data_IF_922077804998
#
_entry.id   IF_922077804998
#
_cell.length_a   1.000
_cell.length_b   1.000
_cell.length_c   1.000
_cell.angle_alpha   90.00
_cell.angle_beta   90.00
_cell.angle_gamma   90.00
#
_symmetry.space_group_name_H-M   'P 1'
#
loop_
_entity.id
_entity.type
_entity.pdbx_description
1 polymer ?
#
# COMPACT_ATOMS: atom_id res chain seq x y z
N UNK A 1 -18.23 -19.43 -9.34
CA UNK A 1 -17.05 -18.99 -8.73
C UNK A 1 -16.29 -17.81 -9.17
N UNK A 2 -16.18 -16.83 -8.85
CA UNK A 2 -15.08 -15.80 -9.52
C UNK A 2 -13.71 -16.10 -9.17
N UNK A 3 -12.74 -16.91 -10.02
CA UNK A 3 -11.76 -16.76 -9.67
C UNK A 3 -10.88 -15.52 -9.80
N UNK A 4 -10.63 -15.12 -8.56
CA UNK A 4 -9.73 -13.99 -8.21
C UNK A 4 -8.46 -13.55 -9.21
N UNK A 5 -8.32 -12.79 -10.08
CA UNK A 5 -7.11 -12.90 -10.73
C UNK A 5 -5.78 -12.72 -9.55
N UNK A 6 -4.89 -13.60 -9.78
CA UNK A 6 -3.50 -14.00 -9.27
C UNK A 6 -2.49 -13.52 -10.05
N UNK A 7 -1.25 -12.85 -8.82
CA UNK A 7 0.03 -12.13 -9.61
C UNK A 7 0.98 -12.60 -8.91
N UNK A 8 2.42 -12.52 -9.59
CA UNK A 8 3.87 -12.70 -9.12
C UNK A 8 4.24 -11.31 -8.91
N UNK A 9 3.95 -10.46 -8.87
CA UNK A 9 4.11 -9.41 -8.68
C UNK A 9 3.22 -8.58 -7.33
N UNK A 10 3.50 -7.62 -6.33
CA UNK A 10 2.91 -7.01 -5.47
C UNK A 10 3.77 -5.68 -5.25
N UNK A 11 2.98 -4.71 -5.03
CA UNK A 11 3.59 -3.27 -4.67
C UNK A 11 3.41 -3.43 -3.44
N UNK A 12 4.05 -2.47 -2.50
CA UNK A 12 4.30 -2.04 -0.86
C UNK A 12 4.33 -0.39 -1.32
N UNK A 13 2.97 0.20 -1.31
CA UNK A 13 2.90 1.83 -1.50
C UNK A 13 2.89 2.04 0.46
N UNK A 14 4.29 3.04 0.40
CA UNK A 14 4.07 3.88 1.66
C UNK A 14 4.01 4.80 2.26
N UNK A 15 3.51 5.41 3.01
CA UNK A 15 3.68 6.76 3.86
C UNK A 15 4.46 7.31 4.51
N UNK A 16 4.61 8.72 4.67
CA UNK A 16 5.71 9.16 5.84
C UNK A 16 4.89 9.13 6.80
N UNK A 17 4.27 8.08 7.78
CA UNK A 17 3.76 8.17 9.04
C UNK A 17 5.17 7.44 9.88
N UNK A 18 4.91 7.23 11.27
CA UNK A 18 5.88 6.71 12.42
C UNK A 18 6.32 5.48 12.08
N UNK A 19 4.88 4.50 11.46
CA UNK A 19 4.97 3.34 11.80
C UNK A 19 5.04 2.94 10.23
N UNK A 20 5.69 3.97 9.37
CA UNK A 20 6.34 3.41 8.36
C UNK A 20 8.01 2.45 8.28
N UNK A 21 8.38 2.36 9.86
CA UNK A 21 9.13 1.48 10.43
C UNK A 21 9.00 0.16 10.51
N UNK A 22 7.72 -0.22 10.18
CA UNK A 22 7.51 -1.59 10.29
C UNK A 22 7.04 -1.62 8.77
N UNK A 23 7.63 -1.36 7.39
CA UNK A 23 7.48 -1.79 6.13
C UNK A 23 8.59 -2.91 5.79
N UNK A 24 9.91 -2.73 6.23
CA UNK A 24 10.89 -3.75 6.30
C UNK A 24 9.99 -5.16 6.63
N UNK A 25 9.47 -5.52 7.85
CA UNK A 25 8.36 -6.60 8.25
C UNK A 25 7.25 -6.78 7.16
N UNK A 26 6.68 -6.18 6.73
CA UNK A 26 5.53 -5.77 5.52
C UNK A 26 6.38 -6.36 4.21
N UNK A 27 7.74 -6.11 3.90
CA UNK A 27 7.92 -6.47 2.45
C UNK A 27 8.16 -8.17 2.88
N UNK A 28 9.39 -8.55 4.14
CA UNK A 28 9.65 -9.84 4.50
C UNK A 28 8.30 -10.92 4.22
N UNK A 29 7.07 -10.32 4.41
CA UNK A 29 6.12 -10.74 4.98
C UNK A 29 5.32 -11.16 3.45
N UNK A 30 5.12 -10.15 2.66
CA UNK A 30 5.44 -10.24 1.03
C UNK A 30 5.61 -11.62 0.77
N UNK A 31 7.39 -11.55 0.46
CA UNK A 31 8.54 -12.40 0.44
C UNK A 31 7.71 -13.62 0.30
N UNK A 32 7.72 -13.85 1.63
CA UNK A 32 6.82 -15.02 2.51
C UNK A 32 5.63 -15.51 2.24
N UNK A 33 5.29 -15.09 1.78
CA UNK A 33 3.91 -14.75 0.68
C UNK A 33 4.06 -15.97 -1.18
N UNK A 34 5.11 -15.71 -1.17
CA UNK A 34 5.42 -16.03 -2.45
C UNK A 34 5.50 -15.55 -3.91
N UNK A 35 5.36 -14.04 -3.57
CA UNK A 35 5.09 -12.95 -5.00
C UNK A 35 6.77 -13.15 -5.37
N UNK A 36 7.40 -13.24 -6.21
CA UNK A 36 8.48 -13.42 -7.08
C UNK A 36 8.89 -11.99 -7.29
N UNK A 37 8.41 -10.61 -7.30
CA UNK A 37 8.60 -9.40 -7.52
C UNK A 37 8.23 -8.50 -6.35
N UNK A 38 8.52 -7.84 -5.36
CA UNK A 38 8.06 -6.90 -4.59
C UNK A 38 8.09 -5.45 -5.18
N UNK A 39 7.94 -4.82 -5.61
CA UNK A 39 7.62 -3.01 -5.72
C UNK A 39 7.29 -2.07 -4.60
N UNK A 40 8.66 -1.89 -3.96
CA UNK A 40 8.24 -1.05 -2.77
C UNK A 40 8.37 0.62 -3.43
N UNK A 41 7.34 1.33 -3.19
CA UNK A 41 7.32 2.87 -3.58
C UNK A 41 6.68 3.66 -2.73
N UNK A 42 7.95 4.74 -1.77
CA UNK A 42 7.92 5.78 -0.91
C UNK A 42 7.08 6.63 -1.36
N UNK A 43 6.62 7.39 -0.44
CA UNK A 43 5.76 8.89 -1.12
C UNK A 43 7.28 9.48 -0.45
N UNK A 44 7.26 10.66 -1.11
CA UNK A 44 8.48 11.66 -0.90
C UNK A 44 8.44 12.22 0.63
N UNK A 45 7.65 11.84 1.52
CA UNK A 45 7.77 11.79 3.23
C UNK A 45 7.90 10.33 3.66
N UNK A 46 7.91 9.62 2.77
CA UNK A 46 7.94 8.29 3.72
C UNK A 46 9.92 8.06 3.60
N UNK A 47 10.60 8.23 2.57
CA UNK A 47 11.95 8.63 2.37
C UNK A 47 12.41 9.03 3.74
N UNK A 48 11.42 10.28 4.09
CA UNK A 48 12.38 11.00 5.13
C UNK A 48 12.09 10.05 6.96
N UNK A 49 11.44 9.14 6.69
CA UNK A 49 11.07 8.13 7.52
C UNK A 49 11.79 6.70 8.12
N UNK A 50 12.29 6.19 6.63
CA UNK A 50 12.92 4.99 6.73
C UNK A 50 13.51 5.20 5.27
N UNK A 51 14.97 4.61 5.05
CA UNK A 51 16.07 5.62 4.77
C UNK A 51 15.58 4.15 3.61
N UNK A 52 15.72 4.28 2.08
CA UNK A 52 15.42 3.45 0.93
C UNK A 52 16.02 2.42 0.96
N UNK A 53 17.44 2.50 1.41
CA UNK A 53 18.27 1.65 1.20
C UNK A 53 17.83 -0.14 2.41
N UNK A 54 16.93 0.25 3.28
CA UNK A 54 16.75 -0.65 4.09
C UNK A 54 15.57 -1.28 3.69
N UNK A 55 14.91 -0.92 2.70
CA UNK A 55 14.03 -1.28 1.62
C UNK A 55 14.46 -2.42 0.82
N UNK A 56 15.29 -1.44 0.14
CA UNK A 56 16.06 -2.52 -0.69
C UNK A 56 17.02 -3.46 -0.80
N UNK A 57 17.49 -3.55 0.49
CA UNK A 57 18.54 -4.61 1.20
C UNK A 57 17.20 -6.01 1.21
N UNK A 58 16.04 -5.86 1.20
CA UNK A 58 15.68 -7.43 1.14
C UNK A 58 15.42 -8.02 -0.23
N UNK A 59 15.13 -9.32 0.12
CA UNK A 59 15.84 -9.88 -1.31
C UNK A 59 14.18 -10.25 -1.52
N UNK A 60 14.40 -9.83 -3.22
CA UNK A 60 13.57 -9.93 -4.34
C UNK A 60 12.23 -8.20 -4.18
N UNK A 61 12.79 -7.62 -3.40
CA UNK A 61 12.02 -6.45 -3.48
C UNK A 61 13.11 -5.44 -4.28
N UNK A 62 12.46 -4.50 -5.11
CA UNK A 62 12.91 -3.42 -5.65
C UNK A 62 12.26 -1.92 -5.08
N UNK A 63 13.09 -0.97 -4.98
CA UNK A 63 12.95 0.07 -4.63
C UNK A 63 12.88 1.23 -5.74
N UNK A 64 11.22 1.88 -5.63
CA UNK A 64 11.05 2.53 -7.33
C UNK A 64 10.59 3.98 -6.37
N UNK A 65 11.67 5.36 -6.71
CA UNK A 65 11.55 6.18 -6.55
C UNK A 65 10.95 7.95 -7.72
N UNK A 66 11.10 7.20 -8.94
CA UNK A 66 10.96 7.89 -10.32
C UNK A 66 10.45 6.67 -11.28
N UNK A 67 9.76 8.25 -12.09
CA UNK A 67 8.85 7.35 -13.30
C UNK A 67 9.55 6.93 -14.43
N UNK A 68 10.63 7.33 -14.29
CA UNK A 68 11.87 6.24 -15.39
C UNK A 68 12.40 5.04 -14.97
N UNK A 69 12.11 4.57 -13.72
CA UNK A 69 12.68 3.50 -13.23
C UNK A 69 12.09 2.11 -14.32
N UNK A 70 13.06 1.58 -14.56
CA UNK A 70 12.89 0.55 -15.59
C UNK A 70 12.04 -0.70 -14.81
N UNK A 71 11.74 -0.72 -13.52
CA UNK A 71 10.75 -2.09 -13.02
C UNK A 71 9.40 -1.69 -13.41
N UNK A 72 9.45 0.16 -13.73
CA UNK A 72 7.90 0.21 -13.78
C UNK A 72 7.30 0.83 -15.28
N UNK A 73 8.48 0.64 -16.23
CA UNK A 73 8.48 1.27 -17.40
C UNK A 73 8.19 0.22 -18.71
N UNK A 74 7.67 0.08 -19.69
CA UNK A 74 6.70 1.70 -20.37
C UNK A 74 5.34 1.50 -19.41
N UNK A 75 4.91 0.89 -18.43
CA UNK A 75 3.76 1.06 -17.47
C UNK A 75 4.61 -0.11 -16.48
N UNK A 76 3.67 0.05 -14.92
CA UNK A 76 3.70 -0.62 -13.99
C UNK A 76 3.29 -1.78 -14.40
N UNK A 77 3.61 -2.97 -14.03
CA UNK A 77 3.34 -4.35 -14.22
C UNK A 77 2.07 -4.48 -13.41
N UNK A 78 1.23 -5.43 -13.95
CA UNK A 78 0.07 -5.42 -13.12
C UNK A 78 0.55 -6.19 -12.17
N UNK A 79 -0.04 -6.18 -10.63
CA UNK A 79 0.30 -6.66 -9.66
C UNK A 79 -0.58 -6.11 -8.45
N UNK A 80 -0.55 -6.92 -7.18
CA UNK A 80 -1.84 -6.78 -6.20
C UNK A 80 -1.04 -5.33 -5.08
N UNK A 81 -1.76 -4.24 -4.61
CA UNK A 81 -1.13 -3.12 -4.12
C UNK A 81 -1.67 -3.12 -2.89
N UNK A 82 -0.88 -3.59 -2.19
CA UNK A 82 -0.49 -2.78 -0.70
C UNK A 82 -0.29 -1.27 -0.26
N UNK A 83 -1.10 -0.41 0.12
CA UNK A 83 -0.73 0.68 0.71
C UNK A 83 -0.61 0.91 2.06
N UNK A 84 0.28 0.63 2.79
CA UNK A 84 0.38 0.29 4.62
C UNK A 84 1.54 0.61 4.93
N UNK A 85 1.98 1.81 5.45
CA UNK A 85 0.92 2.75 6.11
C UNK A 85 0.09 3.67 5.29
N UNK A 86 -0.84 4.18 5.00
CA UNK A 86 -1.37 5.47 4.32
C UNK A 86 -1.85 6.57 5.32
N UNK A 87 -0.99 7.38 5.03
CA UNK A 87 -1.51 8.56 5.95
C UNK A 87 -2.88 9.18 5.70
N UNK A 88 -3.25 10.16 6.69
CA UNK A 88 -4.37 10.76 6.02
C UNK A 88 -4.52 11.69 4.97
N UNK A 89 -3.10 12.18 4.75
CA UNK A 89 -3.03 13.42 3.34
C UNK A 89 -2.96 11.97 2.04
N UNK A 90 -2.58 11.02 2.10
CA UNK A 90 -2.40 10.33 1.00
C UNK A 90 -4.11 9.51 0.92
N UNK A 91 -3.96 8.98 2.04
CA UNK A 91 -6.18 8.56 2.05
C UNK A 91 -6.71 9.52 1.70
N UNK A 92 -6.95 10.84 1.99
CA UNK A 92 -7.79 11.96 1.29
C UNK A 92 -7.42 11.95 0.27
N UNK A 93 -6.03 12.38 -0.29
CA UNK A 93 -5.53 12.36 -2.02
C UNK A 93 -6.06 11.50 -2.81
N UNK A 94 -5.89 10.48 -2.49
CA UNK A 94 -6.93 8.69 -2.92
C UNK A 94 -7.77 9.10 -3.83
N UNK A 95 -9.07 9.37 -1.96
CA UNK A 95 -9.89 9.31 -2.74
C UNK A 95 -10.71 10.84 -3.51
N UNK A 96 -9.60 11.57 -3.57
CA UNK A 96 -10.16 12.87 -4.65
C UNK A 96 -9.86 12.59 -5.89
N UNK A 97 -9.03 11.67 -6.10
CA UNK A 97 -8.28 11.29 -7.33
C UNK A 97 -6.95 12.41 -7.90
N UNK A 98 -6.62 12.78 -6.63
CA UNK A 98 -4.97 13.04 -6.63
C UNK A 98 -4.22 12.68 -6.75
N UNK A 99 -3.15 12.81 -7.88
CA UNK A 99 -1.83 11.99 -8.21
C UNK A 99 -0.55 12.65 -8.48
N UNK A 100 -0.42 13.74 -7.40
CA UNK A 100 0.38 15.20 -7.11
C UNK A 100 1.90 14.19 -6.80
N UNK A 101 2.09 12.57 -6.94
CA UNK A 101 3.39 11.83 -6.81
C UNK A 101 3.28 10.70 -7.30
N UNK A 102 4.48 9.52 -7.77
CA UNK A 102 4.73 8.24 -7.85
C UNK A 102 3.71 7.29 -7.22
N UNK A 103 4.06 7.45 -6.21
CA UNK A 103 3.13 6.53 -5.45
C UNK A 103 1.59 6.64 -5.41
N UNK A 104 1.04 7.69 -5.52
CA UNK A 104 -0.33 7.86 -5.66
C UNK A 104 -1.28 7.62 -7.11
N UNK A 105 0.18 7.85 -7.96
CA UNK A 105 0.01 7.50 -9.40
C UNK A 105 -0.67 6.32 -10.21
N UNK A 106 0.68 5.61 -8.75
CA UNK A 106 0.52 4.30 -9.52
C UNK A 106 -0.38 3.34 -8.61
N UNK A 107 -0.84 3.89 -7.72
CA UNK A 107 -2.32 3.53 -7.01
C UNK A 107 -3.48 3.64 -7.50
N UNK A 108 -3.50 5.08 -8.17
CA UNK A 108 -4.71 5.50 -9.26
C UNK A 108 -4.74 4.70 -10.05
N UNK A 109 -3.50 3.99 -10.98
CA UNK A 109 -3.94 3.32 -12.13
C UNK A 109 -4.20 2.34 -11.55
N UNK A 110 -3.50 1.44 -10.37
CA UNK A 110 -3.98 0.24 -9.95
C UNK A 110 -5.79 0.39 -10.38
N UNK A 111 -6.18 1.47 -9.29
CA UNK A 111 -8.04 1.50 -9.19
C UNK A 111 -8.19 1.34 -10.43
N UNK A 112 -8.20 2.35 -11.38
CA UNK A 112 -8.49 2.33 -13.08
C UNK A 112 -8.32 0.79 -13.67
N UNK A 113 -7.56 0.34 -13.30
CA UNK A 113 -6.71 -1.55 -14.03
C UNK A 113 -8.23 -2.40 -13.66
N UNK A 114 -8.72 -1.89 -11.93
CA UNK A 114 -9.51 -2.84 -11.58
C UNK A 114 -8.53 -3.85 -11.03
N UNK A 115 -6.80 -3.79 -11.01
CA UNK A 115 -6.38 -4.26 -10.13
C UNK A 115 -6.18 -4.64 -8.71
N UNK A 116 -6.33 -5.61 -7.62
CA UNK A 116 -6.87 -5.43 -6.36
C UNK A 116 -5.56 -4.00 -5.69
N UNK A 117 -6.48 -3.66 -4.63
CA UNK A 117 -5.96 -2.29 -4.04
C UNK A 117 -6.43 -2.27 -2.54
N UNK A 118 -5.45 -2.64 -1.95
CA UNK A 118 -5.41 -3.05 -0.29
C UNK A 118 -5.14 -1.53 0.63
N UNK A 119 -5.86 -1.25 1.49
CA UNK A 119 -5.26 0.35 1.87
C UNK A 119 -5.06 -0.15 3.58
N UNK A 120 -4.30 -0.11 4.21
CA UNK A 120 -4.01 0.12 5.74
C UNK A 120 -3.63 1.29 6.12
N UNK A 121 -4.90 2.14 6.39
CA UNK A 121 -4.92 3.63 7.40
C UNK A 121 -3.78 3.27 7.98
N UNK A 122 -3.19 4.30 8.62
CA UNK A 122 -2.11 5.18 9.79
C UNK A 122 -2.47 6.01 10.15
N UNK A 123 -3.75 6.61 10.86
CA UNK A 123 -4.53 8.17 11.84
C UNK A 123 -4.23 7.73 13.05
N UNK A 124 -4.10 8.62 13.73
CA UNK A 124 -4.36 8.96 15.07
C UNK A 124 -5.69 9.16 15.36
N UNK A 125 -6.53 9.46 16.09
CA UNK A 125 -7.87 9.28 16.79
C UNK A 125 -8.76 10.36 15.62
N UNK A 126 -8.05 12.11 16.14
CA UNK A 126 -7.98 13.24 15.71
C UNK A 126 -8.56 12.94 13.94
N UNK A 127 -7.58 12.30 13.41
CA UNK A 127 -7.83 12.52 12.11
C UNK A 127 -8.05 11.23 12.14
N UNK A 128 -8.38 10.21 12.02
CA UNK A 128 -9.47 9.33 11.62
C UNK A 128 -11.04 9.79 11.72
N UNK A 129 -11.87 10.67 12.94
CA UNK A 129 -12.32 11.08 12.98
C UNK A 129 -12.62 12.07 12.66
N UNK A 130 -11.78 13.00 11.48
CA UNK A 130 -12.23 14.15 10.52
C UNK A 130 -13.13 13.45 9.43
N UNK A 131 -13.99 14.64 9.38
CA UNK A 131 -14.94 14.29 8.24
C UNK A 131 -14.56 13.25 7.02
N UNK A 132 -13.60 14.33 6.40
CA UNK A 132 -13.18 13.87 5.21
C UNK A 132 -12.19 12.13 5.20
N UNK A 133 -11.82 12.23 6.04
CA UNK A 133 -11.20 11.09 6.45
C UNK A 133 -11.87 10.00 6.26
N UNK A 134 -13.60 9.86 7.00
CA UNK A 134 -14.56 9.33 7.32
C UNK A 134 -15.11 9.12 5.80
N UNK A 135 -15.29 10.06 5.00
CA UNK A 135 -15.21 10.33 3.17
C UNK A 135 -14.95 9.67 2.53
N UNK A 136 -13.65 9.49 3.01
CA UNK A 136 -12.33 8.69 2.65
C UNK A 136 -12.81 7.11 1.94
N UNK A 137 -12.83 7.05 3.54
CA UNK A 137 -12.79 5.42 4.04
C UNK A 137 -14.40 4.75 3.41
N UNK A 138 -15.37 5.32 3.61
CA UNK A 138 -16.77 5.72 2.85
C UNK A 138 -16.73 5.32 1.52
N UNK A 139 -15.88 5.93 0.48
CA UNK A 139 -15.97 6.19 -1.11
C UNK A 139 -14.71 4.96 -1.41
N UNK A 140 -13.93 4.60 -1.12
CA UNK A 140 -12.62 4.15 -1.49
C UNK A 140 -13.29 2.74 -2.02
N UNK A 141 -14.19 1.85 -0.97
CA UNK A 141 -14.44 0.58 -1.18
C UNK A 141 -15.89 0.72 -2.51
N UNK A 142 -16.53 1.96 -3.02
CA UNK A 142 -17.11 1.95 -3.54
C UNK A 142 -16.34 2.04 -5.42
N UNK A 143 -15.19 2.20 -5.43
CA UNK A 143 -13.82 1.58 -6.60
C UNK A 143 -13.16 0.44 -6.31
N UNK A 144 -13.69 -0.65 -5.71
CA UNK A 144 -13.05 -1.97 -5.49
C UNK A 144 -12.23 -2.31 -4.16
N UNK A 145 -11.68 -1.12 -4.02
CA UNK A 145 -10.52 -0.45 -2.90
C UNK A 145 -10.95 -1.35 -1.63
N UNK A 146 -10.06 -2.52 -1.01
CA UNK A 146 -10.38 -2.88 0.15
C UNK A 146 -9.74 -2.43 1.39
N UNK A 147 -10.56 -1.75 2.10
CA UNK A 147 -9.61 -1.43 3.52
C UNK A 147 -9.53 -2.19 4.85
N UNK A 148 -8.19 -2.62 5.52
CA UNK A 148 -7.72 -3.19 6.13
C UNK A 148 -8.02 -1.97 7.24
N UNK A 149 -8.87 -2.34 8.41
CA UNK A 149 -9.40 -1.21 9.38
C UNK A 149 -8.50 -0.90 10.20
N UNK A 150 -7.99 0.50 10.57
CA UNK A 150 -7.04 0.08 12.09
C UNK A 150 -7.32 -0.52 12.96
N UNK A 151 -6.69 -1.17 14.11
CA UNK A 151 -7.22 -1.75 15.25
C UNK A 151 -7.00 -0.32 16.61
N UNK A 152 -8.09 -0.48 17.60
CA UNK A 152 -7.36 0.15 18.95
C UNK A 152 -6.49 -0.07 19.44
N UNK A 153 -4.99 -0.01 19.73
CA UNK A 153 -4.59 -0.23 20.67
C UNK A 153 -4.27 0.09 22.10
N UNK A 154 -5.72 0.33 22.73
CA UNK A 154 -6.13 1.12 23.89
C UNK A 154 -5.07 2.41 24.08
N UNK A 155 -4.43 2.99 23.39
CA UNK A 155 -4.30 4.58 24.18
C UNK A 155 -4.53 5.90 22.38
N UNK A 156 -5.42 4.42 21.50
CA UNK A 156 -5.87 4.72 19.97
C UNK A 156 -5.47 4.08 19.09
N UNK A 157 -6.33 4.47 17.61
CA UNK A 157 -6.07 3.65 16.52
C UNK A 157 -4.51 3.88 16.17
N UNK A 158 -4.80 2.14 15.43
CA UNK A 158 -2.84 2.23 14.70
C UNK A 158 -3.07 1.24 13.66
N UNK A 159 -1.94 1.24 12.89
CA UNK A 159 -2.05 0.53 11.96
C UNK A 159 -2.27 -0.88 12.34
N UNK A 160 -3.32 -1.77 11.54
CA UNK A 160 -3.43 -3.31 11.36
C UNK A 160 -2.12 -3.80 11.84
N UNK A 161 -2.09 -5.02 11.99
CA UNK A 161 -1.10 -6.11 12.57
C UNK A 161 -0.95 -6.11 11.22
N UNK A 162 0.65 -6.79 10.68
CA UNK A 162 1.45 -7.17 9.32
C UNK A 162 0.63 -8.27 9.18
N UNK A 163 0.02 -9.28 10.18
CA UNK A 163 -0.67 -10.72 9.48
C UNK A 163 -1.97 -9.92 8.68
N UNK A 164 -2.89 -9.38 9.66
CA UNK A 164 -4.06 -8.72 8.97
C UNK A 164 -3.98 -8.15 7.82
N UNK A 165 -2.86 -7.44 7.24
CA UNK A 165 -2.44 -6.66 6.06
C UNK A 165 -2.05 -8.09 4.87
N UNK A 166 -0.97 -8.51 5.87
CA UNK A 166 -0.77 -9.75 4.34
C UNK A 166 -2.31 -10.80 4.36
N UNK A 167 -2.71 -11.12 4.98
CA UNK A 167 -3.79 -11.77 5.08
C UNK A 167 -4.96 -11.25 4.30
N UNK A 168 -5.03 -9.72 3.66
CA UNK A 168 -5.94 -9.18 2.87
C UNK A 168 -5.29 -9.70 1.61
N UNK A 169 -3.80 -9.63 1.16
CA UNK A 169 -2.77 -9.75 -0.08
C UNK A 169 -3.20 -11.07 -0.46
N UNK A 170 -2.79 -11.99 0.57
CA UNK A 170 -2.90 -13.82 0.29
C UNK A 170 -3.67 -14.51 -1.07
N UNK A 171 -4.54 -13.26 -0.86
CA UNK A 171 -5.65 -14.27 -2.05
C UNK A 171 -5.56 -14.18 -3.67
N UNK A 172 -4.23 -13.36 -3.52
CA UNK A 172 -4.02 -12.97 -4.64
C UNK A 172 -2.64 -13.33 -5.60
N UNK A 173 -2.24 -14.03 -4.41
CA UNK A 173 -0.42 -14.95 -4.60
C UNK A 173 -1.16 -15.88 -6.08
N UNK A 174 0.02 -15.80 -7.14
CA UNK A 174 -0.33 -16.92 -7.73
C UNK A 174 0.78 -18.14 -7.10
N UNK A 175 0.15 -19.24 -7.06
CA UNK A 175 0.23 -20.47 -6.59
C UNK A 175 1.43 -20.96 -7.62
N UNK A 176 2.72 -21.40 -7.53
CA UNK A 176 3.25 -22.57 -8.15
C UNK A 176 2.80 -23.51 -8.11
#
# INVERSE_FOLDING_TARGET
MNTRERFDVAYLVLSGTTTAARCPELLRGLVGLGFATIIAIPTPNAARVIATRELADIAAVQVVESYFDLAIRPRPPRGVVLFAPCSFNSLNKLAHGVADNLALSVVAEAIGRQTPVIVGPSLNQPLLDHPEAQASLRKLPGWGVRIVPPVDAGDGPRLAPTSALLDAVRPYVRSG
#
